data_IF_562721036289
#
_entry.id   IF_562721036289
#
_cell.length_a   1.000
_cell.length_b   1.000
_cell.length_c   1.000
_cell.angle_alpha   90.00
_cell.angle_beta   90.00
_cell.angle_gamma   90.00
#
_symmetry.space_group_name_H-M   'P 1'
#
loop_
_entity.id
_entity.type
_entity.pdbx_description
1 polymer ?
#
# COMPACT_ATOMS: atom_id res chain seq x y z
N UNK A 1 12.14 -15.51 3.52
CA UNK A 1 12.15 -14.52 2.64
C UNK A 1 12.64 -14.02 1.53
N UNK A 2 11.70 -13.83 0.71
CA UNK A 2 12.73 -13.57 -0.76
C UNK A 2 13.54 -12.46 -0.27
N UNK A 3 14.38 -12.49 -1.35
CA UNK A 3 15.03 -11.48 -1.15
C UNK A 3 14.64 -10.20 -2.37
N UNK A 4 14.52 -9.11 -1.56
CA UNK A 4 13.96 -8.00 -2.11
C UNK A 4 15.37 -7.75 -3.22
N UNK A 5 15.41 -7.25 -4.29
CA UNK A 5 16.53 -7.41 -5.63
C UNK A 5 16.26 -5.55 -5.60
N UNK A 6 17.68 -4.76 -5.62
CA UNK A 6 17.48 -3.53 -5.33
C UNK A 6 17.46 -3.22 -6.52
N UNK A 7 16.96 -2.11 -7.12
CA UNK A 7 16.46 -1.65 -8.34
C UNK A 7 17.70 -0.59 -8.63
N UNK A 8 18.59 -0.54 -9.66
CA UNK A 8 19.90 0.33 -10.26
C UNK A 8 19.09 1.67 -9.98
N UNK A 9 20.00 2.65 -10.20
CA UNK A 9 19.63 3.85 -10.46
C UNK A 9 18.82 3.76 -11.62
N UNK A 10 19.19 3.95 -12.61
CA UNK A 10 18.88 4.33 -13.64
C UNK A 10 17.28 3.71 -14.06
N UNK A 11 16.95 2.73 -13.47
CA UNK A 11 15.92 2.41 -13.64
C UNK A 11 14.79 2.90 -12.68
N UNK A 12 15.45 3.32 -11.40
CA UNK A 12 14.64 4.18 -10.73
C UNK A 12 14.23 5.61 -11.49
N UNK A 13 15.52 6.27 -11.92
CA UNK A 13 15.15 7.50 -12.81
C UNK A 13 13.74 7.79 -13.93
N UNK A 14 14.32 6.25 -14.52
CA UNK A 14 12.90 5.79 -15.50
C UNK A 14 12.06 5.75 -15.00
N UNK A 15 11.30 5.02 -13.84
CA UNK A 15 10.13 5.31 -13.24
C UNK A 15 9.64 6.29 -12.97
N UNK A 16 10.59 7.40 -12.39
CA UNK A 16 9.70 8.35 -12.00
C UNK A 16 9.37 9.18 -13.59
N UNK A 17 10.23 9.30 -14.48
CA UNK A 17 10.04 10.15 -16.05
C UNK A 17 8.59 9.37 -16.16
N UNK A 18 8.16 7.80 -16.09
CA UNK A 18 7.38 7.32 -16.85
C UNK A 18 6.31 7.83 -16.20
N UNK A 19 6.37 7.71 -14.63
CA UNK A 19 5.27 7.89 -13.82
C UNK A 19 4.72 9.35 -14.66
N UNK A 20 5.63 10.39 -14.09
CA UNK A 20 5.52 11.94 -14.96
C UNK A 20 4.86 12.04 -16.00
N UNK A 21 4.90 10.96 -16.95
CA UNK A 21 4.32 11.00 -18.15
C UNK A 21 3.15 10.23 -18.07
N UNK A 22 2.43 10.06 -17.17
CA UNK A 22 1.04 9.58 -16.67
C UNK A 22 1.15 8.37 -16.83
N UNK A 23 2.39 7.19 -17.11
CA UNK A 23 1.74 5.99 -17.47
C UNK A 23 1.22 5.38 -15.98
N UNK A 24 0.75 4.26 -16.02
CA UNK A 24 0.19 3.39 -15.05
C UNK A 24 1.39 2.47 -14.89
N UNK A 25 1.76 2.12 -13.20
CA UNK A 25 2.69 0.91 -12.62
C UNK A 25 2.54 0.01 -13.42
N UNK A 26 1.64 -0.70 -14.09
CA UNK A 26 1.97 -1.38 -14.98
C UNK A 26 2.41 -1.40 -16.26
N UNK A 27 2.03 -0.37 -17.03
CA UNK A 27 2.79 -0.27 -18.27
C UNK A 27 4.34 0.13 -18.24
N UNK A 28 4.80 0.63 -17.05
CA UNK A 28 6.01 0.69 -16.47
C UNK A 28 6.81 -0.37 -16.45
N UNK A 29 6.20 -0.89 -15.80
CA UNK A 29 6.75 -2.51 -15.04
C UNK A 29 6.97 -3.52 -16.96
N UNK A 30 6.37 -3.11 -17.35
CA UNK A 30 6.12 -3.90 -19.01
C UNK A 30 6.82 -3.10 -19.59
N UNK A 31 7.02 -2.30 -19.75
CA UNK A 31 8.29 -1.17 -20.52
C UNK A 31 9.03 -1.67 -20.23
N UNK A 32 10.16 -1.77 -18.21
CA UNK A 32 11.56 -2.04 -17.97
C UNK A 32 11.67 -3.55 -17.75
N UNK A 33 10.98 -4.39 -18.35
CA UNK A 33 11.12 -5.49 -18.05
C UNK A 33 10.94 -6.57 -17.09
N UNK A 34 10.33 -5.52 -15.78
CA UNK A 34 10.07 -5.51 -14.46
C UNK A 34 8.38 -6.24 -13.61
N UNK A 35 8.88 -7.53 -13.41
CA UNK A 35 8.00 -8.29 -12.50
C UNK A 35 7.00 -7.35 -11.57
N UNK A 36 5.94 -7.09 -11.92
CA UNK A 36 4.81 -6.10 -11.13
C UNK A 36 3.66 -7.14 -10.29
N UNK A 37 3.68 -6.77 -8.94
CA UNK A 37 2.20 -7.45 -8.26
C UNK A 37 1.42 -6.36 -7.93
N UNK A 38 0.06 -5.93 -8.29
CA UNK A 38 -0.85 -5.45 -7.89
C UNK A 38 -1.90 -5.54 -6.74
N UNK A 39 -2.28 -5.15 -5.58
CA UNK A 39 -2.71 -5.48 -4.71
C UNK A 39 -3.86 -4.74 -4.70
N UNK A 40 -4.86 -5.37 -5.00
CA UNK A 40 -6.26 -4.62 -4.85
C UNK A 40 -6.76 -4.00 -3.45
N UNK A 41 -7.06 -2.21 -3.38
CA UNK A 41 -7.56 -2.14 -2.22
C UNK A 41 -8.80 -2.41 -1.81
N UNK A 42 -9.27 -2.76 -0.49
CA UNK A 42 -10.83 -2.89 0.03
C UNK A 42 -11.79 -1.60 -0.53
N UNK A 43 -12.60 -2.19 -1.31
CA UNK A 43 -13.69 -1.34 -1.72
C UNK A 43 -14.41 -0.54 -1.23
N UNK A 44 -14.51 1.01 -1.21
CA UNK A 44 -15.04 1.67 0.31
C UNK A 44 -16.32 2.77 -0.95
N UNK A 45 -17.15 2.78 -0.36
CA UNK A 45 -18.59 3.26 -1.01
C UNK A 45 -17.67 5.13 -0.27
N UNK A 46 -17.54 5.74 -1.69
CA UNK A 46 -16.70 8.03 -1.40
C UNK A 46 -17.10 8.53 -0.16
N UNK A 47 -18.63 7.89 -0.12
CA UNK A 47 -19.04 8.95 1.00
C UNK A 47 -18.92 8.19 2.14
N UNK A 48 -18.74 7.01 2.81
CA UNK A 48 -17.64 6.98 4.22
C UNK A 48 -16.50 7.54 4.17
N UNK A 49 -16.38 8.49 3.53
CA UNK A 49 -14.62 8.53 3.46
C UNK A 49 -14.93 10.16 4.23
N UNK A 50 -14.03 9.77 5.32
CA UNK A 50 -14.32 11.16 5.99
C UNK A 50 -13.06 12.53 5.97
N UNK A 51 -12.01 11.66 6.23
CA UNK A 51 -10.89 12.56 6.26
C UNK A 51 -9.88 11.15 5.55
N UNK A 52 -9.01 11.55 4.92
CA UNK A 52 -8.02 10.87 3.88
C UNK A 52 -6.56 10.85 4.64
N UNK A 53 -6.42 11.87 5.86
CA UNK A 53 -5.33 12.31 6.63
C UNK A 53 -4.69 10.89 7.20
N UNK A 54 -3.63 11.10 7.75
CA UNK A 54 -3.46 9.28 8.53
C UNK A 54 -3.17 8.19 7.65
N UNK A 55 -3.95 7.91 6.39
CA UNK A 55 -4.03 7.04 5.65
C UNK A 55 -2.92 6.16 5.58
N UNK A 56 -1.70 6.70 4.92
CA UNK A 56 -0.31 6.50 4.96
C UNK A 56 -0.39 6.01 6.08
N UNK A 57 -0.04 6.56 7.45
CA UNK A 57 0.59 6.14 8.60
C UNK A 57 0.02 4.77 9.57
N UNK A 58 -1.39 4.76 9.03
CA UNK A 58 -2.29 3.50 9.05
C UNK A 58 -1.98 2.68 8.11
N UNK A 59 -1.78 2.67 7.21
CA UNK A 59 -1.26 1.62 5.97
C UNK A 59 0.18 1.20 6.25
N UNK A 60 1.29 1.67 6.97
CA UNK A 60 1.92 1.56 7.55
C UNK A 60 2.22 1.02 8.52
N UNK A 61 1.74 1.05 9.66
CA UNK A 61 1.18 0.36 11.30
C UNK A 61 0.57 -0.64 10.99
N UNK A 62 -0.54 -1.17 9.91
CA UNK A 62 -0.57 -2.06 9.58
C UNK A 62 -0.22 -3.29 8.80
N UNK A 63 0.93 -2.43 8.27
CA UNK A 63 1.69 -3.53 7.44
C UNK A 63 3.26 -3.95 8.28
N UNK A 64 3.25 -3.02 9.47
CA UNK A 64 4.39 -3.09 10.26
C UNK A 64 3.72 -4.36 11.37
N UNK A 65 2.00 -4.71 11.97
CA UNK A 65 1.72 -5.61 12.52
C UNK A 65 1.82 -6.74 12.26
N UNK A 66 1.34 -7.29 10.96
CA UNK A 66 2.44 -8.68 10.56
C UNK A 66 3.59 -8.75 10.56
N UNK A 67 4.19 -7.76 9.54
CA UNK A 67 6.05 -8.15 9.82
C UNK A 67 6.51 -8.30 10.76
N UNK A 68 6.42 -7.67 12.03
CA UNK A 68 6.59 -8.09 13.22
C UNK A 68 6.54 -9.47 13.62
N UNK A 69 5.22 -10.30 13.21
CA UNK A 69 4.98 -11.61 13.32
C UNK A 69 5.46 -12.79 12.48
N UNK A 70 5.99 -11.93 11.45
CA UNK A 70 7.28 -12.77 10.23
C UNK A 70 5.85 -13.48 8.88
N UNK A 71 4.59 -12.68 9.42
CA UNK A 71 3.30 -13.12 7.88
C UNK A 71 4.26 -13.06 6.40
N UNK A 72 3.57 -13.60 5.60
CA UNK A 72 4.17 -12.84 4.46
C UNK A 72 3.84 -12.03 3.98
N UNK A 73 4.16 -11.62 2.41
CA UNK A 73 4.18 -10.03 2.38
C UNK A 73 2.63 -9.69 1.67
N UNK A 74 2.30 -10.82 1.39
CA UNK A 74 0.43 -10.02 0.92
C UNK A 74 -0.59 -9.93 2.59
N UNK A 75 0.00 -10.90 3.39
CA UNK A 75 -0.57 -10.56 4.64
C UNK A 75 -0.16 -8.88 5.20
N UNK A 76 0.80 -8.96 5.16
CA UNK A 76 1.11 -7.52 5.70
C UNK A 76 0.48 -6.20 4.92
N UNK A 77 0.47 -6.35 3.61
CA UNK A 77 -0.08 -5.69 2.73
C UNK A 77 -2.06 -5.32 2.97
N UNK A 78 -2.43 -6.64 3.20
CA UNK A 78 -3.75 -6.62 3.77
C UNK A 78 -4.24 -5.81 5.06
N UNK A 79 -3.07 -6.11 6.04
CA UNK A 79 -3.41 -5.09 7.36
C UNK A 79 -3.27 -3.80 7.03
N UNK A 80 -1.90 -3.60 6.19
CA UNK A 80 -2.48 -2.02 5.62
C UNK A 80 -3.15 -1.36 5.12
N UNK A 81 -3.84 -2.85 4.11
CA UNK A 81 -4.99 -1.89 3.84
C UNK A 81 -6.25 -1.85 4.58
N UNK A 82 -6.62 -2.76 5.36
CA UNK A 82 -7.27 -3.02 6.14
C UNK A 82 -7.40 -1.61 7.31
N UNK A 83 -6.09 -1.17 7.76
CA UNK A 83 -5.58 0.01 8.76
C UNK A 83 -6.22 1.36 7.89
N UNK A 84 -5.92 0.98 6.91
CA UNK A 84 -5.65 2.72 6.17
C UNK A 84 -7.72 2.99 5.72
N UNK A 85 -8.06 1.89 5.43
CA UNK A 85 -9.49 1.50 5.39
C UNK A 85 -10.39 1.96 6.35
N UNK A 86 -9.96 1.70 7.66
CA UNK A 86 -10.83 2.35 8.78
C UNK A 86 -10.27 3.78 9.06
N UNK A 87 -8.92 3.66 8.81
CA UNK A 87 -8.74 5.53 9.25
C UNK A 87 -9.65 6.16 8.13
N UNK A 88 -9.53 5.86 7.40
CA UNK A 88 -10.48 7.18 6.15
C UNK A 88 -11.87 7.17 6.65
N UNK A 89 -12.38 6.71 7.10
CA UNK A 89 -14.01 6.67 7.77
C UNK A 89 -14.04 7.49 9.10
N UNK A 90 -12.85 8.15 9.45
CA UNK A 90 -13.02 8.79 10.79
C UNK A 90 -12.29 10.05 10.80
N UNK A 91 -12.91 10.54 11.64
CA UNK A 91 -11.61 12.47 11.74
C UNK A 91 -10.62 12.01 12.77
N UNK A 92 -9.86 12.31 11.84
CA UNK A 92 -8.33 12.19 12.45
C UNK A 92 -7.97 10.72 12.25
N UNK A 93 -6.58 10.46 12.76
CA UNK A 93 -6.05 9.24 13.39
C UNK A 93 -6.50 8.57 14.11
N UNK A 94 -7.51 7.96 14.22
CA UNK A 94 -8.79 7.42 15.63
C UNK A 94 -9.16 6.17 14.83
N UNK A 95 -8.74 4.83 15.94
CA UNK A 95 -9.12 3.83 15.54
C UNK A 95 -10.39 3.08 16.74
N UNK A 96 -11.36 1.93 16.13
CA UNK A 96 -12.33 1.47 17.34
C UNK A 96 -11.34 0.91 18.42
N UNK A 97 -11.58 0.50 19.39
CA UNK A 97 -11.22 0.22 20.95
C UNK A 97 -10.41 -1.52 20.49
N UNK A 98 -10.72 -2.08 19.61
CA UNK A 98 -10.27 -3.05 19.03
C UNK A 98 -10.60 -3.39 17.56
N UNK A 99 -9.17 -4.04 17.04
CA UNK A 99 -9.29 -4.38 15.47
C UNK A 99 -10.36 -5.36 15.28
N UNK A 100 -10.79 -5.40 13.85
CA UNK A 100 -11.41 -6.47 13.39
C UNK A 100 -11.09 -6.79 11.99
N UNK A 101 -9.73 -7.46 12.10
CA UNK A 101 -9.16 -7.94 11.68
C UNK A 101 -8.64 -9.43 11.37
N UNK A 102 -9.14 -9.91 10.15
CA UNK A 102 -9.22 -11.62 9.92
C UNK A 102 -7.71 -11.59 9.56
#
# INVERSE_FOLDING_TARGET
MAKTRELCKDTRDKIVDLHKAGMGYRTIGKQLGEKVTMFSVLDIDQNDIVDTNGAGDAFVGGFLSELVQERPLEECIRAGHYAANVIIRRAGCTFPEKPDFP
#
